data_IF_896748283482
#
_entry.id   IF_896748283482
#
_cell.length_a   1.000
_cell.length_b   1.000
_cell.length_c   1.000
_cell.angle_alpha   90.00
_cell.angle_beta   90.00
_cell.angle_gamma   90.00
#
_symmetry.space_group_name_H-M   'P 1'
#
loop_
_entity.id
_entity.type
_entity.pdbx_description
1 polymer ?
#
# COMPACT_ATOMS: atom_id res chain seq x y z
N UNK A 1 -59.64 16.40 1.28
CA UNK A 1 -58.81 15.58 1.00
C UNK A 1 -57.49 15.53 1.11
N UNK A 2 -56.68 15.13 2.36
CA UNK A 2 -55.50 14.88 2.35
C UNK A 2 -54.96 13.81 2.12
N UNK A 3 -53.83 13.30 1.46
CA UNK A 3 -53.37 12.14 1.05
C UNK A 3 -51.62 12.42 1.72
N UNK A 4 -52.01 12.41 2.70
CA UNK A 4 -49.91 12.64 3.19
C UNK A 4 -49.56 11.14 4.01
N UNK A 5 -49.37 10.30 2.79
CA UNK A 5 -48.63 9.14 2.77
C UNK A 5 -47.36 9.22 3.22
N UNK A 6 -46.87 8.89 4.73
CA UNK A 6 -46.16 8.70 5.07
C UNK A 6 -45.37 7.77 4.76
N UNK A 7 -44.39 7.70 4.01
CA UNK A 7 -43.45 6.58 3.61
C UNK A 7 -42.08 6.72 4.55
N UNK A 8 -42.15 6.29 5.95
CA UNK A 8 -41.81 5.63 6.70
C UNK A 8 -41.08 4.25 5.95
N UNK A 9 -39.72 4.48 5.40
CA UNK A 9 -38.55 3.69 4.82
C UNK A 9 -38.00 2.84 5.61
N UNK A 10 -38.88 1.89 6.92
CA UNK A 10 -38.21 0.94 7.56
C UNK A 10 -36.83 0.75 7.11
N UNK A 11 -35.96 1.65 7.88
CA UNK A 11 -34.28 0.48 7.94
C UNK A 11 -34.65 -0.63 8.64
N UNK A 12 -34.57 -1.62 8.18
CA UNK A 12 -34.29 -2.96 8.99
C UNK A 12 -32.32 -2.63 9.84
N UNK A 13 -32.62 -2.64 11.12
CA UNK A 13 -31.75 -3.00 11.51
C UNK A 13 -30.67 -3.76 11.16
N UNK A 14 -29.21 -3.62 10.21
CA UNK A 14 -28.42 -4.27 10.06
C UNK A 14 -27.36 -5.33 10.95
N UNK A 15 -28.49 -6.42 11.17
CA UNK A 15 -27.66 -7.22 12.03
C UNK A 15 -26.20 -7.45 11.08
N UNK A 16 -25.23 -7.38 12.11
CA UNK A 16 -24.45 -7.80 11.88
C UNK A 16 -23.93 -9.22 12.00
N UNK A 17 -24.01 -10.00 10.48
CA UNK A 17 -23.82 -11.35 10.58
C UNK A 17 -22.41 -11.73 10.66
N UNK A 18 -22.51 -12.79 11.53
CA UNK A 18 -21.06 -13.25 12.10
C UNK A 18 -19.95 -13.74 10.96
N UNK A 19 -21.23 -14.40 9.77
CA UNK A 19 -20.22 -14.90 8.68
C UNK A 19 -19.78 -14.03 7.86
N UNK A 20 -19.95 -12.34 7.74
CA UNK A 20 -19.22 -11.60 7.06
C UNK A 20 -18.18 -11.33 7.77
N UNK A 21 -17.41 -11.28 8.82
CA UNK A 21 -16.33 -10.85 9.94
C UNK A 21 -15.55 -12.27 9.37
N UNK A 22 -16.33 -13.52 9.12
CA UNK A 22 -15.44 -14.62 9.12
C UNK A 22 -14.64 -14.90 7.94
N UNK A 23 -15.57 -14.30 7.01
CA UNK A 23 -14.92 -13.51 5.71
C UNK A 23 -14.07 -12.90 5.26
N UNK A 24 -14.22 -11.66 5.88
CA UNK A 24 -13.39 -10.56 5.67
C UNK A 24 -11.92 -11.15 6.48
N UNK A 25 -11.77 -11.44 7.93
CA UNK A 25 -10.86 -12.37 8.24
C UNK A 25 -10.22 -13.47 7.29
N UNK A 26 -10.86 -14.61 6.61
CA UNK A 26 -9.88 -15.34 5.91
C UNK A 26 -9.79 -14.33 4.80
N UNK A 27 -10.47 -13.27 4.17
CA UNK A 27 -9.86 -12.60 3.40
C UNK A 27 -8.56 -11.98 3.15
N UNK A 28 -8.61 -11.24 4.41
CA UNK A 28 -7.42 -10.72 5.07
C UNK A 28 -6.39 -11.66 4.94
N UNK A 29 -6.75 -12.75 5.88
CA UNK A 29 -5.54 -13.41 5.88
C UNK A 29 -5.08 -14.62 5.16
N UNK A 30 -5.52 -14.75 3.91
CA UNK A 30 -5.12 -15.40 2.66
C UNK A 30 -4.34 -14.21 1.80
N UNK A 31 -4.75 -12.95 1.98
CA UNK A 31 -3.69 -11.39 1.75
C UNK A 31 -2.34 -11.57 2.12
N UNK A 32 -2.45 -11.64 3.24
CA UNK A 32 -1.07 -12.07 4.48
C UNK A 32 -0.21 -12.89 3.79
N UNK A 33 -1.16 -13.84 3.72
CA UNK A 33 0.11 -15.12 3.69
C UNK A 33 0.65 -15.17 2.27
N UNK A 34 -0.03 -14.83 0.88
CA UNK A 34 0.38 -14.48 -0.27
C UNK A 34 1.59 -12.97 -0.31
N UNK A 35 0.95 -11.93 0.33
CA UNK A 35 2.14 -11.12 0.53
C UNK A 35 3.59 -11.38 1.06
N UNK A 36 3.34 -12.93 1.93
CA UNK A 36 4.74 -13.32 2.74
C UNK A 36 5.58 -14.19 1.75
N UNK A 37 4.71 -14.64 1.09
CA UNK A 37 5.08 -15.66 0.01
C UNK A 37 5.83 -15.72 -1.08
N UNK A 38 5.19 -14.71 -1.80
CA UNK A 38 5.40 -14.04 -2.95
C UNK A 38 6.57 -13.30 -3.30
N UNK A 39 7.70 -13.17 -3.94
CA UNK A 39 8.59 -12.77 -4.56
C UNK A 39 8.49 -11.25 -4.82
N UNK A 40 8.85 -10.27 -4.63
CA UNK A 40 8.79 -8.68 -5.34
C UNK A 40 8.90 -9.46 -6.88
N UNK A 41 7.49 -8.50 -7.42
CA UNK A 41 7.75 -7.81 -8.94
C UNK A 41 8.37 -6.76 -9.15
N UNK A 42 8.38 -6.28 -10.35
CA UNK A 42 9.68 -5.61 -11.38
C UNK A 42 8.78 -4.46 -11.05
N UNK A 43 7.77 -3.67 -10.81
CA UNK A 43 6.98 -2.54 -10.68
C UNK A 43 7.29 -2.13 -9.26
N UNK A 44 7.24 -3.10 -8.19
CA UNK A 44 7.60 -2.72 -6.42
C UNK A 44 8.74 -2.23 -6.16
N UNK A 45 9.68 -3.37 -6.91
CA UNK A 45 11.23 -2.46 -6.88
C UNK A 45 11.26 -1.24 -6.55
N UNK A 46 10.64 -0.29 -8.15
CA UNK A 46 10.87 0.76 -8.41
C UNK A 46 9.73 1.69 -7.33
N UNK A 47 8.90 1.36 -6.79
CA UNK A 47 7.76 1.62 -5.59
C UNK A 47 8.31 2.21 -4.77
N UNK A 48 8.45 1.25 -4.21
CA UNK A 48 9.11 1.51 -2.63
C UNK A 48 10.14 2.17 -2.28
N UNK A 49 11.37 1.95 -3.02
CA UNK A 49 12.39 3.52 -2.97
C UNK A 49 11.73 4.71 -3.62
N UNK A 50 10.67 4.96 -4.36
CA UNK A 50 9.86 6.50 -4.60
C UNK A 50 9.17 6.48 -3.40
N UNK A 51 8.43 5.78 -2.65
CA UNK A 51 7.65 5.90 -1.48
C UNK A 51 8.17 6.39 -0.57
N UNK A 52 9.15 5.81 -0.20
CA UNK A 52 10.51 6.27 0.66
C UNK A 52 10.82 7.42 0.51
N UNK A 53 11.04 7.65 -0.79
CA UNK A 53 11.31 9.42 -1.33
C UNK A 53 10.64 10.62 -0.78
N UNK A 54 9.24 9.99 -1.36
CA UNK A 54 8.42 10.81 -0.72
C UNK A 54 8.56 11.67 0.51
N UNK A 55 8.46 10.45 1.55
CA UNK A 55 8.58 11.05 2.88
C UNK A 55 9.85 11.46 3.50
N UNK A 56 10.85 11.25 2.84
CA UNK A 56 12.18 12.01 3.11
C UNK A 56 12.38 13.26 2.72
N UNK A 57 12.22 13.38 1.68
CA UNK A 57 12.43 14.79 1.01
C UNK A 57 11.15 15.69 0.13
N UNK A 58 9.74 15.38 0.27
CA UNK A 58 8.69 15.68 -0.21
C UNK A 58 8.75 15.94 -1.59
N UNK A 59 9.48 15.02 -2.04
CA UNK A 59 9.29 15.39 -3.47
C UNK A 59 8.95 13.88 -4.17
N UNK A 60 8.23 14.11 -5.43
CA UNK A 60 7.13 12.90 -5.79
C UNK A 60 7.79 12.92 -7.15
N UNK A 61 8.93 13.88 -7.73
CA UNK A 61 9.65 13.21 -9.78
C UNK A 61 10.34 12.17 -9.26
N UNK A 62 10.79 11.19 -8.11
CA UNK A 62 11.61 10.14 -8.54
C UNK A 62 10.24 9.04 -9.40
N UNK A 63 9.51 8.70 -8.78
CA UNK A 63 8.31 8.34 -10.07
C UNK A 63 6.87 8.84 -10.02
N UNK A 64 6.96 9.94 -11.58
CA UNK A 64 6.02 10.36 -11.45
C UNK A 64 4.61 9.75 -12.17
N UNK A 65 4.93 8.63 -13.11
CA UNK A 65 3.92 7.94 -13.51
C UNK A 65 2.32 7.13 -13.29
N UNK A 66 2.64 7.18 -12.17
CA UNK A 66 1.61 6.44 -11.41
C UNK A 66 1.02 7.54 -9.90
N UNK A 67 -0.14 7.22 -9.32
CA UNK A 67 -0.73 8.13 -8.05
C UNK A 67 0.10 7.78 -7.02
N UNK A 68 0.47 8.54 -5.95
CA UNK A 68 1.86 8.28 -5.05
C UNK A 68 0.86 7.60 -3.68
N UNK A 69 -0.20 7.99 -3.54
CA UNK A 69 -0.83 7.36 -2.82
C UNK A 69 -0.38 5.93 -1.77
N UNK A 70 -0.40 5.04 -2.71
CA UNK A 70 -0.34 3.43 -2.25
C UNK A 70 1.19 3.30 -2.30
N UNK A 71 2.29 4.37 -2.29
CA UNK A 71 2.95 3.96 -2.56
C UNK A 71 3.96 4.45 -1.39
N UNK A 72 3.12 6.01 -1.07
CA UNK A 72 3.27 6.37 0.22
C UNK A 72 2.71 5.88 1.85
N UNK A 73 1.65 4.81 1.57
CA UNK A 73 1.42 3.97 2.59
C UNK A 73 2.28 2.90 2.16
N UNK A 74 2.63 2.41 1.64
CA UNK A 74 3.75 1.19 1.54
C UNK A 74 5.01 1.63 2.36
N UNK A 75 5.36 2.57 1.86
CA UNK A 75 6.77 2.96 2.46
C UNK A 75 6.70 3.13 4.02
N UNK A 76 5.58 3.79 4.59
CA UNK A 76 5.32 3.90 6.29
C UNK A 76 6.13 3.10 7.18
N UNK A 77 5.70 1.86 7.09
CA UNK A 77 6.19 0.90 7.71
C UNK A 77 8.05 0.60 7.24
N UNK A 78 8.13 0.96 6.14
CA UNK A 78 9.86 1.02 5.96
C UNK A 78 10.53 1.16 6.55
N UNK A 79 9.95 3.50 7.15
CA UNK A 79 10.70 4.37 7.16
C UNK A 79 11.24 4.11 8.89
N UNK A 80 10.43 3.27 9.47
CA UNK A 80 10.34 3.28 10.74
C UNK A 80 11.85 1.77 10.96
N UNK A 81 11.97 0.93 9.86
CA UNK A 81 13.48 -0.15 10.08
C UNK A 81 14.24 0.55 9.60
N UNK A 82 14.33 1.75 9.29
CA UNK A 82 15.34 2.80 9.17
C UNK A 82 16.46 1.86 7.97
N UNK A 83 15.81 1.90 6.28
CA UNK A 83 17.03 0.88 5.69
C UNK A 83 18.30 2.52 5.26
N UNK A 84 19.58 1.80 5.30
CA UNK A 84 20.66 2.19 5.43
C UNK A 84 20.94 2.16 3.56
N UNK A 85 20.67 3.43 3.22
CA UNK A 85 21.08 3.88 1.65
C UNK A 85 21.38 5.12 1.60
N UNK A 86 22.01 5.54 0.64
CA UNK A 86 22.46 6.88 0.48
C UNK A 86 21.51 7.40 -0.81
N UNK A 87 21.33 8.23 -0.21
CA UNK A 87 20.01 8.90 -1.01
C UNK A 87 20.63 9.69 -2.01
N UNK A 88 21.29 10.66 -1.19
CA UNK A 88 22.42 11.96 -2.54
C UNK A 88 22.99 11.91 -3.44
N UNK A 89 23.61 10.33 -3.11
CA UNK A 89 24.33 9.89 -4.61
C UNK A 89 24.05 9.59 -5.80
N UNK A 90 22.78 8.91 -5.67
CA UNK A 90 21.73 8.43 -6.08
C UNK A 90 20.33 9.36 -6.91
N UNK A 91 20.20 10.58 -6.56
CA UNK A 91 18.85 11.70 -7.14
C UNK A 91 19.60 12.23 -8.05
N UNK A 92 20.82 12.28 -8.19
CA UNK A 92 21.85 13.32 -8.89
C UNK A 92 21.99 12.87 -10.51
N UNK A 93 21.18 12.42 -11.61
CA UNK A 93 21.31 11.65 -12.96
C UNK A 93 20.49 12.11 -13.54
N UNK A 94 20.88 12.71 -15.09
CA UNK A 94 19.69 12.94 -16.20
C UNK A 94 19.45 12.36 -16.68
N UNK A 95 18.66 11.17 -16.03
CA UNK A 95 18.13 9.80 -16.81
C UNK A 95 16.71 10.09 -17.05
N UNK A 96 15.94 9.40 -17.84
CA UNK A 96 14.80 9.72 -18.03
C UNK A 96 13.75 8.63 -17.47
N UNK A 97 14.41 7.89 -17.04
CA UNK A 97 13.94 6.92 -15.85
C UNK A 97 14.84 6.81 -14.78
N UNK A 98 14.61 7.35 -13.53
CA UNK A 98 15.98 7.51 -12.28
C UNK A 98 15.41 6.57 -11.12
N UNK A 99 14.50 6.11 -11.52
CA UNK A 99 13.28 5.66 -10.59
C UNK A 99 13.85 3.45 -10.46
N UNK A 100 14.49 3.34 -11.59
CA UNK A 100 15.31 2.18 -11.79
C UNK A 100 16.22 1.86 -11.32
N UNK A 101 17.28 2.98 -11.76
CA UNK A 101 18.11 2.89 -11.39
C UNK A 101 18.31 2.59 -9.44
N UNK A 102 17.69 3.79 -8.71
CA UNK A 102 17.36 3.94 -7.85
C UNK A 102 17.35 2.78 -7.19
N UNK A 103 15.84 2.06 -7.35
CA UNK A 103 15.71 0.49 -7.10
C UNK A 103 16.63 -0.10 -7.34
N UNK A 104 17.63 -0.80 -7.87
CA UNK A 104 18.57 -1.41 -8.18
C UNK A 104 19.87 -1.48 -6.91
N UNK A 105 19.79 -0.08 -6.84
CA UNK A 105 20.92 0.53 -5.97
C UNK A 105 20.74 0.29 -4.57
N UNK A 106 19.28 0.62 -4.22
CA UNK A 106 18.06 0.74 -2.93
C UNK A 106 18.42 -1.20 -2.81
N UNK A 107 18.28 -2.26 -3.71
CA UNK A 107 18.29 -3.91 -3.58
C UNK A 107 19.60 -3.83 -3.18
N UNK A 108 20.70 -3.12 -3.65
CA UNK A 108 22.01 -3.94 -3.79
C UNK A 108 22.61 -3.47 -2.17
N UNK A 109 22.44 -2.17 -1.88
CA UNK A 109 22.65 -1.59 -0.73
C UNK A 109 21.83 -2.67 0.78
N UNK A 110 20.45 -2.29 0.51
CA UNK A 110 19.64 -3.24 1.61
C UNK A 110 20.05 -4.98 1.00
N UNK A 111 20.64 -5.81 0.06
CA UNK A 111 20.37 -7.49 0.53
C UNK A 111 19.79 -8.02 0.92
N UNK A 112 19.57 -8.98 1.48
CA UNK A 112 18.60 -9.84 1.59
C UNK A 112 17.72 -9.36 2.90
N UNK A 113 17.31 -8.03 3.32
CA UNK A 113 16.92 -7.59 3.80
C UNK A 113 15.53 -6.63 2.81
N UNK A 114 16.44 -6.58 1.87
CA UNK A 114 15.40 -6.03 1.14
C UNK A 114 14.07 -6.49 0.89
N UNK A 115 13.63 -7.94 0.87
CA UNK A 115 12.64 -8.61 0.87
C UNK A 115 11.52 -8.81 2.17
N UNK A 116 12.25 -8.32 3.33
CA UNK A 116 11.39 -7.88 4.45
C UNK A 116 10.79 -6.72 4.03
N UNK A 117 11.39 -5.86 3.73
CA UNK A 117 11.19 -4.07 3.45
C UNK A 117 10.11 -4.24 2.34
N UNK A 118 9.51 -5.45 1.62
CA UNK A 118 8.85 -5.24 0.48
C UNK A 118 7.62 -6.04 1.31
N UNK A 119 7.55 -7.29 2.10
CA UNK A 119 6.82 -7.62 3.13
C UNK A 119 5.96 -6.31 3.72
N UNK A 120 6.74 -5.64 4.66
CA UNK A 120 5.99 -4.79 5.39
C UNK A 120 5.42 -3.49 4.39
N UNK A 121 6.08 -2.97 3.24
CA UNK A 121 5.20 -2.69 2.12
C UNK A 121 3.70 -3.46 2.15
N UNK A 122 3.55 -4.56 1.28
CA UNK A 122 2.33 -4.95 1.19
C UNK A 122 1.68 -5.10 2.46
N UNK A 123 2.00 -5.59 3.39
CA UNK A 123 1.22 -5.83 4.99
C UNK A 123 0.32 -4.33 5.02
N UNK A 124 1.21 -2.98 4.85
CA UNK A 124 0.22 -1.49 5.06
C UNK A 124 -0.36 -1.65 3.55
N UNK A 125 -0.48 -1.97 2.77
CA UNK A 125 -1.16 -2.04 1.25
C UNK A 125 -2.78 -2.78 1.97
N UNK A 126 -3.15 -3.53 3.34
CA UNK A 126 -3.86 -4.21 3.17
C UNK A 126 -4.90 -3.63 3.54
N UNK A 127 -5.03 -2.09 4.20
CA UNK A 127 -5.28 -1.40 4.53
C UNK A 127 -6.49 -1.18 3.68
N UNK A 128 -6.09 -0.74 2.26
CA UNK A 128 -7.35 -0.93 1.25
C UNK A 128 -8.10 -1.53 0.47
N UNK A 129 -7.43 -3.21 0.89
CA UNK A 129 -9.04 -4.20 0.64
C UNK A 129 -9.93 -4.22 2.04
N UNK A 130 -9.14 -4.05 2.92
CA UNK A 130 -9.85 -3.81 4.45
C UNK A 130 -11.00 -2.79 4.65
N UNK A 131 -10.39 -1.54 4.24
CA UNK A 131 -11.25 -0.42 4.19
C UNK A 131 -12.66 -0.68 2.81
N UNK A 132 -12.01 -1.30 1.78
CA UNK A 132 -13.22 -1.38 0.51
C UNK A 132 -14.05 -2.78 1.17
N UNK A 133 -13.40 -3.81 1.36
CA UNK A 133 -14.34 -4.96 2.29
C UNK A 133 -15.00 -4.34 3.03
N UNK A 134 -15.32 -3.81 4.20
CA UNK A 134 -16.02 -3.05 4.78
C UNK A 134 -17.45 -2.16 4.40
N UNK A 135 -16.53 -1.06 3.33
CA UNK A 135 -18.03 -0.55 2.77
C UNK A 135 -18.53 -1.05 1.83
N UNK A 136 -17.93 -2.19 1.21
CA UNK A 136 -18.55 -2.86 -0.25
C UNK A 136 -19.93 -3.43 0.79
N UNK A 137 -19.66 -4.11 2.31
CA UNK A 137 -21.20 -4.58 2.74
C UNK A 137 -22.04 -3.57 3.54
N UNK A 138 -21.58 -2.23 3.51
CA UNK A 138 -23.18 -1.22 3.79
C UNK A 138 -23.23 -0.71 2.87
#
# INVERSE_FOLDING_TARGET
MSVGGEFKAMRKPIHWNHPVWVILVLHVSLLVLIASRTTPNVDEVAHLPAGISYWKFGDFQLYSVNPPLVRFVAAAPVLVAEPEFDWEATISGPESRPEWEVAQRYIAATGSRSLWYFRFARWACLVFPAIGGFFSWK
#
